data_IF_024645609320
#
_entry.id   IF_024645609320
#
_cell.length_a   1.000
_cell.length_b   1.000
_cell.length_c   1.000
_cell.angle_alpha   90.00
_cell.angle_beta   90.00
_cell.angle_gamma   90.00
#
_symmetry.space_group_name_H-M   'P 1'
#
loop_
_entity.id
_entity.type
_entity.pdbx_description
1 polymer ?
#
# COMPACT_ATOMS: atom_id res chain seq x y z
N UNK A 1 2.05 -6.27 -15.84
CA UNK A 1 3.03 -6.34 -14.54
C UNK A 1 4.72 -7.38 -14.81
N UNK A 2 4.30 -8.94 -15.18
CA UNK A 2 5.33 -9.53 -14.85
C UNK A 2 6.36 -9.35 -15.68
N UNK A 3 6.62 -9.06 -16.61
CA UNK A 3 7.90 -8.29 -17.05
C UNK A 3 8.44 -7.28 -16.34
N UNK A 4 7.50 -6.28 -15.59
CA UNK A 4 8.27 -5.22 -15.21
C UNK A 4 8.58 -5.10 -13.69
N UNK A 5 7.90 -6.58 -12.94
CA UNK A 5 8.95 -6.97 -11.73
C UNK A 5 9.96 -7.50 -11.97
N UNK A 6 9.95 -8.31 -12.84
CA UNK A 6 11.64 -8.79 -13.10
C UNK A 6 12.65 -7.81 -13.21
N UNK A 7 12.73 -7.10 -13.55
CA UNK A 7 13.65 -5.64 -13.99
C UNK A 7 13.61 -5.43 -12.72
N UNK A 8 14.54 -5.09 -11.90
CA UNK A 8 14.58 -3.94 -11.17
C UNK A 8 14.21 -2.97 -11.05
N UNK A 9 14.45 -1.91 -11.54
CA UNK A 9 14.06 -0.78 -12.24
C UNK A 9 12.65 -0.52 -12.30
N UNK A 10 12.18 -1.40 -13.14
CA UNK A 10 10.64 -1.45 -13.40
C UNK A 10 9.53 -1.71 -11.82
N UNK A 11 10.07 -2.23 -11.04
CA UNK A 11 9.96 -2.39 -9.76
C UNK A 11 9.70 -1.37 -9.19
N UNK A 12 11.16 -0.85 -8.98
CA UNK A 12 11.33 0.75 -7.92
C UNK A 12 10.64 1.65 -8.92
N UNK A 13 10.22 1.81 -10.13
CA UNK A 13 9.15 2.98 -10.25
C UNK A 13 8.11 2.57 -10.28
N UNK A 14 7.39 1.23 -10.28
CA UNK A 14 5.87 1.50 -9.93
C UNK A 14 5.89 1.41 -8.19
N UNK A 15 6.78 0.75 -7.91
CA UNK A 15 6.72 0.47 -6.25
C UNK A 15 6.70 2.10 -5.40
N UNK A 16 7.66 2.90 -6.21
CA UNK A 16 7.97 4.37 -5.24
C UNK A 16 7.04 5.21 -6.11
N UNK A 17 6.28 5.19 -6.99
CA UNK A 17 5.11 5.92 -7.81
C UNK A 17 3.74 5.64 -6.65
N UNK A 18 3.98 4.48 -6.90
CA UNK A 18 2.67 4.19 -5.54
C UNK A 18 2.60 4.00 -4.11
N UNK A 19 3.61 3.98 -3.96
CA UNK A 19 3.89 4.37 -2.43
C UNK A 19 3.76 5.55 -2.01
N UNK A 20 4.53 6.80 -3.08
CA UNK A 20 4.01 8.16 -3.26
C UNK A 20 2.37 8.62 -2.81
N UNK A 21 1.66 7.69 -3.66
CA UNK A 21 0.03 7.89 -3.38
C UNK A 21 -0.42 7.63 -2.00
N UNK A 22 0.40 6.40 -1.50
CA UNK A 22 0.18 6.01 0.18
C UNK A 22 0.80 7.55 1.04
N UNK A 23 1.41 8.05 0.35
CA UNK A 23 1.28 9.13 1.41
C UNK A 23 0.78 10.61 1.15
N UNK A 24 0.27 10.89 -0.16
CA UNK A 24 -0.74 11.96 -0.74
C UNK A 24 -1.98 11.79 0.30
N UNK A 25 -2.59 10.38 0.26
CA UNK A 25 -3.75 10.02 0.18
C UNK A 25 -4.31 11.01 1.82
N UNK A 26 -3.46 9.73 2.66
CA UNK A 26 -3.97 10.11 4.14
C UNK A 26 -4.20 12.16 3.91
N UNK A 27 -3.88 12.90 3.66
CA UNK A 27 -4.12 14.25 3.68
C UNK A 27 -5.93 14.61 3.21
N UNK A 28 -6.24 13.39 2.86
CA UNK A 28 -7.70 13.68 2.27
C UNK A 28 -8.44 12.50 3.27
N UNK A 29 -7.96 12.30 4.24
CA UNK A 29 -8.89 11.15 5.70
C UNK A 29 -8.96 10.19 5.25
N UNK A 30 -7.85 9.53 4.22
CA UNK A 30 -8.00 7.82 3.89
C UNK A 30 -7.35 6.90 5.04
N UNK A 31 -7.14 7.38 6.17
CA UNK A 31 -6.23 6.38 6.63
C UNK A 31 -7.05 5.56 7.79
N UNK A 32 -8.19 5.58 7.74
CA UNK A 32 -9.15 5.28 9.34
C UNK A 32 -10.35 4.43 8.50
N UNK A 33 -10.32 2.79 8.35
CA UNK A 33 -11.43 1.99 8.23
C UNK A 33 -12.32 2.46 8.94
N UNK A 34 -12.35 2.39 10.27
CA UNK A 34 -13.69 3.09 11.21
C UNK A 34 -14.18 4.32 10.94
N UNK A 35 -13.11 5.46 10.74
CA UNK A 35 -14.05 6.85 10.47
C UNK A 35 -13.99 6.68 8.87
N UNK A 36 -14.38 6.17 7.81
CA UNK A 36 -14.56 5.79 7.11
C UNK A 36 -16.28 5.03 7.44
N UNK A 37 -15.94 3.98 7.93
CA UNK A 37 -17.05 3.00 8.15
C UNK A 37 -18.50 4.18 9.16
N UNK A 38 -17.87 4.58 9.91
CA UNK A 38 -18.68 5.88 10.87
C UNK A 38 -19.50 6.82 9.56
N UNK A 39 -18.25 7.62 8.79
CA UNK A 39 -19.04 8.04 8.14
C UNK A 39 -19.92 7.72 7.29
N UNK A 40 -19.75 6.61 6.77
CA UNK A 40 -21.04 5.91 6.46
C UNK A 40 -21.99 5.11 6.37
N UNK A 41 -22.13 5.51 8.12
CA UNK A 41 -23.55 5.30 8.09
C UNK A 41 -24.03 6.58 8.81
N UNK A 42 -23.62 7.93 8.86
CA UNK A 42 -24.05 8.97 8.53
C UNK A 42 -24.65 8.89 6.98
N UNK A 43 -23.80 8.83 6.15
CA UNK A 43 -24.13 9.51 4.36
C UNK A 43 -25.60 8.72 4.08
N UNK A 44 -25.76 7.05 4.95
CA UNK A 44 -27.15 6.47 5.12
C UNK A 44 -27.67 7.38 5.41
N UNK A 45 -27.83 7.97 6.49
CA UNK A 45 -29.02 8.69 7.14
C UNK A 45 -29.20 9.93 6.83
N UNK A 46 -28.46 10.52 5.58
CA UNK A 46 -28.33 12.22 4.64
C UNK A 46 -29.00 11.85 3.59
N UNK A 47 -28.91 10.15 3.21
CA UNK A 47 -30.00 10.25 1.84
C UNK A 47 -28.93 9.96 0.91
N UNK A 48 -27.63 9.88 1.30
CA UNK A 48 -26.58 8.85 0.42
C UNK A 48 -25.64 10.39 -0.57
N UNK A 49 -25.66 11.52 -0.13
CA UNK A 49 -25.56 12.46 -1.18
C UNK A 49 -24.11 13.18 -0.86
N UNK A 50 -23.09 12.20 0.13
CA UNK A 50 -21.91 12.72 0.65
C UNK A 50 -20.76 11.85 0.24
N UNK A 51 -21.50 10.62 -0.18
CA UNK A 51 -20.55 9.08 -0.23
C UNK A 51 -19.45 9.37 -1.23
N UNK A 52 -18.96 9.76 -2.17
CA UNK A 52 -18.15 10.03 -3.51
C UNK A 52 -16.63 10.84 -2.55
N UNK A 53 -16.87 11.74 -1.80
CA UNK A 53 -15.57 12.60 -1.49
C UNK A 53 -15.69 11.88 -0.38
N UNK A 54 -15.74 11.27 0.61
CA UNK A 54 -15.78 10.65 2.11
C UNK A 54 -15.05 9.17 1.48
N UNK A 55 -15.69 8.47 0.68
CA UNK A 55 -15.35 7.25 0.95
C UNK A 55 -13.92 6.82 -0.74
N UNK A 56 -13.99 7.68 -1.71
CA UNK A 56 -13.26 7.54 -2.19
C UNK A 56 -11.69 7.24 -2.28
N UNK A 57 -11.30 8.35 -1.19
CA UNK A 57 -9.99 8.65 -1.49
C UNK A 57 -9.40 7.08 -0.34
N UNK A 58 -10.27 7.08 0.45
CA UNK A 58 -9.95 5.86 1.24
C UNK A 58 -10.11 4.57 0.48
N UNK A 59 -10.84 4.00 -0.66
CA UNK A 59 -11.05 2.97 -1.62
C UNK A 59 -9.44 3.06 -2.32
N UNK A 60 -8.97 4.37 -2.51
CA UNK A 60 -7.95 4.43 -3.79
C UNK A 60 -6.87 4.01 -2.93
N UNK A 61 -6.74 4.60 -1.19
CA UNK A 61 -5.75 4.78 -1.08
C UNK A 61 -5.42 2.88 -0.37
N UNK A 62 -6.07 1.86 0.09
CA UNK A 62 -6.21 0.47 0.15
C UNK A 62 -5.96 -0.56 -1.05
N UNK A 63 -6.82 0.10 -2.45
CA UNK A 63 -6.08 -0.14 -3.31
C UNK A 63 -4.74 -0.19 -3.71
N UNK A 64 -4.12 1.21 -3.89
CA UNK A 64 -2.48 1.47 -3.53
C UNK A 64 -2.13 0.59 -2.54
N UNK A 65 -2.28 0.31 -1.42
CA UNK A 65 -1.31 -0.43 -0.47
C UNK A 65 -1.29 -2.00 -1.08
N UNK A 66 -2.50 -2.37 -1.53
CA UNK A 66 -2.68 -3.76 -2.86
C UNK A 66 -1.55 -3.90 -3.39
N UNK A 67 -1.48 -3.29 -4.17
CA UNK A 67 -0.96 -2.76 -5.38
C UNK A 67 0.52 -3.20 -4.78
N UNK A 68 1.24 -2.25 -3.73
CA UNK A 68 2.14 -2.50 -3.26
C UNK A 68 2.54 -4.40 -2.49
N UNK A 69 1.55 -4.48 -2.09
CA UNK A 69 1.85 -5.78 -1.55
C UNK A 69 1.77 -6.83 -3.02
N UNK A 70 1.17 -6.45 -4.02
CA UNK A 70 1.26 -7.61 -5.07
C UNK A 70 2.42 -7.58 -5.93
N UNK A 71 2.58 -6.00 -5.98
CA UNK A 71 4.34 -5.95 -6.50
C UNK A 71 5.49 -6.56 -5.30
N UNK A 72 5.26 -6.18 -4.68
CA UNK A 72 6.60 -7.06 -3.55
C UNK A 72 6.23 -8.71 -3.37
N UNK A 73 5.11 -9.10 -3.37
CA UNK A 73 5.11 -10.92 -3.82
C UNK A 73 5.49 -11.06 -4.65
N UNK A 74 5.60 -10.38 -6.27
CA UNK A 74 5.88 -11.14 -7.11
C UNK A 74 7.22 -9.94 -7.43
N UNK A 75 8.07 -9.59 -7.05
CA UNK A 75 9.32 -9.61 -7.01
C UNK A 75 9.51 -9.87 -6.31
N UNK A 76 9.27 -10.50 -5.38
CA UNK A 76 9.84 -11.41 -4.06
C UNK A 76 9.79 -12.86 -5.06
N UNK A 77 8.75 -13.10 -5.44
CA UNK A 77 8.60 -14.46 -6.19
C UNK A 77 10.12 -14.56 -7.21
N UNK A 78 10.89 -13.32 -7.83
CA UNK A 78 11.65 -13.65 -9.12
C UNK A 78 12.74 -13.59 -8.40
N UNK A 79 13.05 -13.00 -7.09
CA UNK A 79 14.60 -12.69 -6.57
C UNK A 79 14.68 -14.45 -5.11
N UNK A 80 13.45 -15.40 -5.35
CA UNK A 80 13.72 -16.20 -4.08
C UNK A 80 13.17 -15.54 -2.50
N UNK A 81 12.29 -14.39 -2.32
CA UNK A 81 11.98 -13.85 -1.20
C UNK A 81 11.07 -13.45 -1.10
N UNK A 82 10.02 -14.79 -1.75
CA UNK A 82 8.37 -14.30 -1.52
C UNK A 82 7.88 -13.53 0.09
N UNK A 83 8.38 -13.42 0.82
CA UNK A 83 8.70 -13.36 2.45
C UNK A 83 8.65 -11.61 2.60
N UNK A 84 9.14 -10.87 1.52
CA UNK A 84 9.22 -9.75 1.65
C UNK A 84 7.35 -8.46 1.04
N UNK A 85 6.42 -9.74 1.20
CA UNK A 85 5.44 -9.15 0.81
C UNK A 85 4.55 -8.72 2.50
N UNK A 86 5.78 -9.07 3.73
CA UNK A 86 4.86 -9.10 5.03
C UNK A 86 5.29 -7.57 5.57
N UNK A 87 6.26 -7.32 4.73
CA UNK A 87 6.11 -6.11 5.44
C UNK A 87 5.29 -4.42 4.30
N UNK A 88 4.68 -4.80 3.55
CA UNK A 88 3.64 -3.42 3.24
C UNK A 88 2.38 -4.14 3.27
N UNK A 89 2.22 -5.41 4.14
CA UNK A 89 0.87 -6.32 4.81
C UNK A 89 1.18 -5.44 6.24
N UNK A 90 2.47 -5.05 6.91
CA UNK A 90 2.19 -4.57 7.72
C UNK A 90 2.04 -3.04 7.58
N UNK A 91 2.59 -2.56 7.00
CA UNK A 91 2.55 -1.25 6.44
C UNK A 91 1.08 -0.99 6.48
N UNK A 92 0.33 -1.57 5.36
CA UNK A 92 -1.55 -1.43 5.34
C UNK A 92 -1.98 -1.47 6.41
N UNK A 93 -1.41 -2.14 7.63
CA UNK A 93 -2.16 -2.63 8.76
C UNK A 93 -1.81 -1.13 10.05
N UNK A 94 -0.94 -0.43 9.87
CA UNK A 94 -0.08 0.45 10.07
C UNK A 94 -1.46 1.87 9.40
N UNK A 95 -1.42 1.85 8.16
CA UNK A 95 -1.52 3.22 7.64
C UNK A 95 -3.20 3.15 7.48
N UNK A 96 -4.00 2.22 7.60
CA UNK A 96 -5.45 2.17 7.73
C UNK A 96 -5.57 1.89 8.92
N UNK A 97 -5.36 1.60 10.23
CA UNK A 97 -5.61 1.26 11.39
C UNK A 97 -5.59 3.28 11.72
N UNK A 98 -6.87 3.66 12.94
CA UNK A 98 -6.66 4.85 13.35
C UNK A 98 -5.63 4.95 14.26
N UNK A 99 -5.44 4.30 14.96
CA UNK A 99 -4.68 4.36 16.50
C UNK A 99 -3.15 4.44 15.54
N UNK A 100 -2.95 3.35 14.92
CA UNK A 100 -1.30 3.13 14.52
C UNK A 100 -0.61 4.16 13.08
N UNK A 101 -1.63 4.99 12.63
CA UNK A 101 -1.50 5.99 11.48
C UNK A 101 -1.25 6.84 11.84
N UNK A 102 -1.22 7.08 13.13
CA UNK A 102 -0.74 8.55 14.17
C UNK A 102 0.67 8.29 13.84
N UNK A 103 1.63 6.97 13.43
CA UNK A 103 2.70 6.98 13.51
C UNK A 103 3.14 6.41 12.08
N UNK A 104 3.41 7.91 11.60
CA UNK A 104 3.70 7.66 9.94
C UNK A 104 5.02 6.99 9.88
N UNK A 105 5.73 6.96 10.19
CA UNK A 105 7.43 6.62 10.43
C UNK A 105 7.36 4.88 9.80
N UNK A 106 6.53 4.83 10.71
CA UNK A 106 6.86 2.50 10.58
C UNK A 106 6.60 2.27 8.92
N UNK A 107 4.84 2.93 8.57
CA UNK A 107 5.16 2.37 7.25
C UNK A 107 6.16 2.84 6.14
N UNK A 108 6.35 4.04 6.64
CA UNK A 108 7.82 4.43 5.18
C UNK A 108 9.54 3.61 6.00
N UNK A 109 9.62 3.11 6.93
CA UNK A 109 10.52 2.21 6.93
C UNK A 109 10.41 0.73 6.57
N UNK A 110 9.26 0.16 6.20
CA UNK A 110 9.26 -0.69 5.47
C UNK A 110 9.18 -0.86 4.34
N UNK A 111 8.30 0.48 3.64
CA UNK A 111 8.19 0.72 2.09
C UNK A 111 9.79 0.58 2.08
N UNK A 112 10.46 1.38 2.81
CA UNK A 112 12.47 0.84 2.35
C UNK A 112 13.22 0.07 2.37
N UNK A 113 12.81 -0.24 3.16
CA UNK A 113 13.35 -2.27 3.51
C UNK A 113 12.29 -2.53 2.04
N UNK A 114 11.48 -2.90 1.88
CA UNK A 114 11.11 -3.15 0.82
C UNK A 114 11.70 -2.90 -0.97
N UNK A 115 12.00 -1.74 -0.89
CA UNK A 115 12.43 -1.16 -1.77
C UNK A 115 14.12 -1.71 -1.97
N UNK A 116 14.53 -1.22 -1.24
CA UNK A 116 16.12 -2.19 -0.71
C UNK A 116 16.47 -3.51 -1.07
N UNK A 117 15.60 -4.29 -0.28
CA UNK A 117 15.54 -5.59 -0.70
C UNK A 117 15.25 -5.74 -2.86
N UNK A 118 14.36 -5.63 -2.79
CA UNK A 118 13.50 -5.48 -4.24
C UNK A 118 14.69 -5.29 -5.40
N UNK A 119 15.45 -4.19 -5.06
CA UNK A 119 16.21 -3.68 -5.86
C UNK A 119 17.38 -4.25 -6.02
N UNK A 120 17.91 -4.61 -4.90
CA UNK A 120 19.16 -5.44 -4.73
C UNK A 120 19.05 -6.96 -4.58
N UNK A 121 17.89 -7.59 -4.71
CA UNK A 121 17.22 -8.96 -4.79
C UNK A 121 18.20 -9.56 -6.34
N UNK A 122 18.93 -10.44 -6.35
CA UNK A 122 19.50 -10.88 -7.87
C UNK A 122 18.32 -12.25 -7.73
N UNK A 123 18.04 -12.20 -9.07
CA UNK A 123 17.17 -13.76 -9.64
C UNK A 123 17.31 -14.65 -8.71
N UNK A 124 16.55 -14.97 -8.30
CA UNK A 124 16.86 -16.70 -8.16
C UNK A 124 16.72 -17.69 -9.10
N UNK A 125 18.20 -18.41 -8.82
CA UNK A 125 18.34 -20.10 -9.43
C UNK A 125 17.14 -20.72 -9.06
N UNK A 126 16.69 -20.80 -10.19
CA UNK A 126 14.94 -21.36 -10.22
C UNK A 126 15.62 -22.92 -10.66
N UNK A 127 16.28 -23.99 -9.69
CA UNK A 127 16.18 -25.19 -10.07
C UNK A 127 14.99 -25.73 -10.13
#
# INVERSE_FOLDING_TARGET
MKKLMKNSGGFLTVYILVALLTYILPYFGSNSVMANAAGGLVDVASGGRTSMFTHFPFLLHAICLIILCIASFMRGGWIGKKWIVIFPIIALLFDLTPVLSSIPFIPTILHIIVLVIGATGKPADIK
#
